data_IF_217384699953
#
_entry.id   IF_217384699953
#
_cell.length_a   1.000
_cell.length_b   1.000
_cell.length_c   1.000
_cell.angle_alpha   90.00
_cell.angle_beta   90.00
_cell.angle_gamma   90.00
#
_symmetry.space_group_name_H-M   'P 1'
#
loop_
_entity.id
_entity.type
_entity.pdbx_description
1 polymer ?
#
# COMPACT_ATOMS: atom_id res chain seq x y z
N UNK A 1 8.28 -16.11 -6.83
CA UNK A 1 6.65 -16.53 -6.89
C UNK A 1 6.53 -17.88 -5.93
N UNK A 2 7.26 -18.08 -4.66
CA UNK A 2 7.39 -19.02 -3.53
C UNK A 2 6.86 -18.78 -2.40
N UNK A 3 6.57 -17.42 -2.07
CA UNK A 3 5.80 -17.00 -0.35
C UNK A 3 4.55 -17.29 -0.43
N UNK A 4 3.34 -17.93 -1.07
CA UNK A 4 2.33 -17.99 -1.09
C UNK A 4 1.96 -19.73 -0.24
N UNK A 5 2.35 -20.30 -1.35
CA UNK A 5 2.95 -21.93 -1.33
C UNK A 5 2.96 -22.15 0.39
N UNK A 6 4.37 -21.54 0.58
CA UNK A 6 5.02 -21.88 1.99
C UNK A 6 4.39 -21.46 3.26
N UNK A 7 3.67 -20.25 3.26
CA UNK A 7 2.74 -19.79 3.77
C UNK A 7 1.35 -20.85 4.22
N UNK A 8 0.89 -21.36 2.93
CA UNK A 8 -0.22 -22.14 3.20
C UNK A 8 0.12 -23.25 3.68
N UNK A 9 1.61 -24.04 3.43
CA UNK A 9 2.30 -25.22 4.31
C UNK A 9 2.02 -24.72 5.32
N UNK A 10 2.64 -23.62 5.87
CA UNK A 10 3.49 -23.60 7.85
C UNK A 10 1.60 -22.96 7.91
N UNK A 11 0.47 -22.54 7.33
CA UNK A 11 -0.78 -22.71 8.14
C UNK A 11 -1.24 -23.85 8.53
N UNK A 12 -0.98 -24.84 7.56
CA UNK A 12 -1.56 -26.43 7.69
C UNK A 12 -0.72 -27.06 8.88
N UNK A 13 0.21 -26.89 8.95
CA UNK A 13 0.98 -27.40 10.28
C UNK A 13 0.68 -26.65 11.68
N UNK A 14 0.80 -25.18 11.01
CA UNK A 14 -0.61 -24.62 12.69
C UNK A 14 -1.97 -25.48 12.90
N UNK A 15 -2.13 -25.39 11.62
CA UNK A 15 -3.93 -26.18 12.14
C UNK A 15 -3.85 -27.83 12.41
N UNK A 16 -2.83 -28.53 12.20
CA UNK A 16 -2.58 -29.26 12.92
C UNK A 16 -2.75 -29.48 13.99
N UNK A 17 -1.71 -28.70 14.71
CA UNK A 17 -1.30 -27.84 16.00
C UNK A 17 -2.61 -27.86 16.88
N UNK A 18 -3.35 -27.28 16.45
CA UNK A 18 -4.54 -26.87 17.15
C UNK A 18 -6.11 -27.79 16.55
N UNK A 19 -5.54 -28.71 16.26
CA UNK A 19 -6.49 -29.37 16.17
C UNK A 19 -6.66 -30.58 17.16
N UNK A 20 -8.03 -30.70 18.22
CA UNK A 20 -7.55 -31.72 19.19
C UNK A 20 -7.37 -32.66 18.71
N UNK A 21 -8.11 -33.47 17.37
CA UNK A 21 -8.20 -34.77 17.03
C UNK A 21 -6.69 -35.42 16.32
N UNK A 22 -5.45 -34.92 16.71
CA UNK A 22 -4.46 -35.24 15.42
C UNK A 22 -3.66 -36.14 16.44
N UNK A 23 -3.25 -36.71 16.39
CA UNK A 23 -2.15 -37.55 17.24
C UNK A 23 -1.49 -36.93 17.13
N UNK A 24 -0.41 -36.92 19.15
CA UNK A 24 0.91 -36.50 19.30
C UNK A 24 2.15 -36.29 18.79
N UNK A 25 2.20 -37.21 17.73
CA UNK A 25 3.52 -38.05 16.67
C UNK A 25 3.32 -36.92 15.30
N UNK A 26 1.94 -36.55 15.14
CA UNK A 26 2.02 -35.73 13.77
C UNK A 26 2.13 -34.14 14.40
N UNK A 27 1.88 -33.65 15.55
CA UNK A 27 1.78 -32.54 16.17
C UNK A 27 3.72 -32.36 16.79
N UNK A 28 3.86 -33.09 16.93
CA UNK A 28 5.69 -32.97 17.27
C UNK A 28 6.35 -32.85 15.74
N UNK A 29 5.77 -33.51 14.54
CA UNK A 29 6.55 -33.26 13.59
C UNK A 29 6.12 -32.09 12.95
N UNK A 30 4.39 -31.43 13.15
CA UNK A 30 4.42 -30.18 12.75
C UNK A 30 4.92 -29.09 13.58
N UNK A 31 5.38 -29.40 14.95
CA UNK A 31 6.36 -28.46 15.22
C UNK A 31 7.22 -27.85 15.11
N UNK A 32 8.49 -29.36 14.41
CA UNK A 32 9.58 -29.32 14.32
C UNK A 32 9.61 -28.22 12.90
N UNK A 33 8.62 -28.68 11.90
CA UNK A 33 8.81 -27.93 10.70
C UNK A 33 8.08 -26.03 10.67
N UNK A 34 7.45 -26.26 11.68
CA UNK A 34 7.34 -24.30 12.41
C UNK A 34 8.50 -24.13 12.95
N UNK A 35 9.18 -24.74 13.63
CA UNK A 35 10.48 -24.03 14.01
C UNK A 35 11.81 -24.17 13.17
N UNK A 36 11.76 -24.85 12.53
CA UNK A 36 12.79 -24.71 11.09
C UNK A 36 12.59 -23.67 10.31
N UNK A 37 10.83 -23.32 10.12
CA UNK A 37 10.67 -22.13 9.20
C UNK A 37 10.97 -20.83 9.69
N UNK A 38 10.96 -21.06 11.68
CA UNK A 38 11.55 -19.90 12.19
C UNK A 38 9.97 -19.18 12.28
N UNK A 39 8.69 -20.10 12.56
CA UNK A 39 7.64 -19.64 12.75
C UNK A 39 7.58 -19.60 14.59
N UNK A 40 7.37 -18.52 14.77
CA UNK A 40 6.60 -18.74 16.29
C UNK A 40 5.44 -18.82 16.28
N UNK A 41 5.31 -20.73 17.23
CA UNK A 41 3.92 -21.01 17.36
C UNK A 41 2.78 -20.82 18.42
N UNK A 42 3.76 -20.01 19.61
CA UNK A 42 3.32 -19.42 20.47
C UNK A 42 3.01 -18.13 20.69
N UNK A 43 3.57 -17.29 19.18
CA UNK A 43 2.96 -15.93 18.98
C UNK A 43 1.35 -15.64 18.26
N UNK A 44 0.40 -16.53 19.04
CA UNK A 44 -1.49 -16.74 18.22
C UNK A 44 -1.28 -15.22 18.72
N UNK A 45 -0.95 -14.23 19.48
CA UNK A 45 -1.10 -12.73 19.99
C UNK A 45 -1.40 -11.91 18.55
N UNK A 46 -1.28 -12.18 17.10
CA UNK A 46 -1.47 -11.66 15.87
C UNK A 46 -2.63 -12.13 15.53
N UNK A 47 -3.24 -13.31 15.42
CA UNK A 47 -4.84 -14.16 15.29
C UNK A 47 -5.76 -13.23 16.12
N UNK A 48 -5.50 -13.39 17.45
CA UNK A 48 -6.69 -12.56 18.70
C UNK A 48 -6.36 -11.36 18.07
N UNK A 49 -5.48 -10.27 18.11
CA UNK A 49 -5.64 -9.11 17.52
C UNK A 49 -6.06 -8.92 16.31
N UNK A 50 -5.59 -9.47 15.18
CA UNK A 50 -6.58 -8.95 14.01
C UNK A 50 -8.48 -9.51 14.12
N UNK A 51 -8.48 -10.52 15.16
CA UNK A 51 -9.99 -10.91 15.04
C UNK A 51 -10.45 -9.40 16.04
N UNK A 52 -10.01 -9.61 16.94
CA UNK A 52 -10.18 -8.27 17.90
C UNK A 52 -10.40 -7.19 17.33
N UNK A 53 -9.37 -6.60 16.20
CA UNK A 53 -9.53 -5.71 15.39
C UNK A 53 -10.56 -5.20 14.26
N UNK A 54 -11.02 -6.55 13.86
CA UNK A 54 -12.22 -6.74 13.05
C UNK A 54 -13.77 -6.98 13.61
N UNK A 55 -13.64 -6.97 14.96
CA UNK A 55 -14.91 -7.18 15.47
C UNK A 55 -15.02 -5.69 15.99
N UNK A 56 -13.92 -5.11 16.61
CA UNK A 56 -13.85 -3.34 16.74
C UNK A 56 -14.23 -2.54 15.44
N UNK A 57 -13.88 -2.66 14.50
CA UNK A 57 -14.14 -2.32 13.22
C UNK A 57 -15.92 -2.46 12.86
N UNK A 58 -16.28 -3.64 13.32
CA UNK A 58 -18.13 -4.37 12.95
C UNK A 58 -18.30 -3.21 14.02
N UNK A 59 -18.65 -3.50 15.29
CA UNK A 59 -18.58 -1.89 15.95
C UNK A 59 -18.71 -0.72 15.67
N UNK A 60 -17.53 -0.33 15.20
CA UNK A 60 -17.94 1.21 14.32
C UNK A 60 -18.58 1.06 13.40
N UNK A 61 -18.42 0.36 12.10
CA UNK A 61 -19.37 0.64 11.19
C UNK A 61 -20.62 0.44 11.84
N UNK A 62 -21.14 -0.23 12.61
CA UNK A 62 -22.27 -0.13 13.48
C UNK A 62 -22.78 1.16 13.64
N UNK A 63 -22.15 1.98 14.23
CA UNK A 63 -22.49 3.33 14.63
C UNK A 63 -22.47 4.35 13.11
N UNK A 64 -21.18 4.02 12.51
CA UNK A 64 -21.88 4.90 11.33
C UNK A 64 -23.19 4.39 10.31
N UNK A 65 -23.48 3.17 10.62
CA UNK A 65 -25.01 2.86 9.43
C UNK A 65 -25.81 3.29 9.41
N UNK A 66 -26.71 4.23 8.75
CA UNK A 66 -28.06 4.52 9.32
C UNK A 66 -28.84 4.32 9.01
N UNK A 67 -29.17 2.78 8.53
CA UNK A 67 -30.20 1.40 8.81
C UNK A 67 -29.43 0.81 10.09
N UNK A 68 -29.11 1.00 10.89
CA UNK A 68 -28.83 0.28 12.32
C UNK A 68 -29.75 0.86 13.19
N UNK A 69 -30.48 -0.10 14.08
CA UNK A 69 -31.12 0.19 15.64
C UNK A 69 -30.34 1.15 16.48
N UNK A 70 -31.06 2.36 17.09
CA UNK A 70 -30.26 2.98 18.25
C UNK A 70 -29.99 1.85 19.21
N UNK A 71 -30.57 0.80 19.26
CA UNK A 71 -30.12 0.14 20.71
C UNK A 71 -29.32 -0.46 20.22
N UNK A 72 -29.03 -1.11 18.73
CA UNK A 72 -27.34 -1.70 18.38
C UNK A 72 -26.38 -1.00 18.37
N UNK A 73 -26.59 0.42 18.33
CA UNK A 73 -25.63 1.28 18.03
C UNK A 73 -24.90 1.74 19.88
N UNK A 74 -26.05 1.98 20.66
CA UNK A 74 -26.00 2.06 22.20
C UNK A 74 -24.71 1.17 22.55
N UNK A 75 -24.86 -0.32 22.30
CA UNK A 75 -24.42 -1.41 22.76
C UNK A 75 -22.92 -1.43 21.89
N UNK A 76 -23.08 -0.95 20.51
CA UNK A 76 -21.29 -0.91 19.98
C UNK A 76 -20.42 -0.18 20.60
N UNK A 77 -21.56 0.91 20.49
CA UNK A 77 -20.65 2.22 21.62
C UNK A 77 -20.04 1.77 22.96
N UNK A 78 -21.20 1.19 23.67
CA UNK A 78 -20.13 0.56 24.77
C UNK A 78 -19.27 -0.46 24.93
N UNK A 79 -19.32 -1.24 23.67
CA UNK A 79 -18.44 -2.15 23.86
C UNK A 79 -17.02 -1.40 23.36
N UNK A 80 -17.12 -0.23 22.10
CA UNK A 80 -15.95 0.38 22.02
C UNK A 80 -15.29 0.72 22.81
N UNK A 81 -16.28 1.67 23.87
CA UNK A 81 -15.90 2.06 25.12
C UNK A 81 -14.84 0.98 26.28
N UNK A 82 -15.63 0.05 26.55
CA UNK A 82 -14.71 -0.74 27.54
C UNK A 82 -13.76 -1.09 27.19
N UNK A 83 -13.40 -1.42 25.61
CA UNK A 83 -12.05 -1.67 25.18
C UNK A 83 -11.70 -0.92 25.03
N UNK A 84 -11.51 0.39 25.50
CA UNK A 84 -11.01 1.69 25.54
C UNK A 84 -10.29 2.32 23.75
N UNK A 85 -11.22 2.21 23.20
CA UNK A 85 -10.85 2.25 21.59
C UNK A 85 -12.35 3.43 21.28
N UNK A 86 -11.62 4.80 21.12
CA UNK A 86 -12.51 5.45 20.58
C UNK A 86 -13.23 5.53 19.95
N UNK A 87 -15.29 5.30 20.58
CA UNK A 87 -15.97 4.95 19.70
C UNK A 87 -16.15 6.57 18.95
N UNK A 88 -15.44 7.70 18.75
CA UNK A 88 -15.63 9.01 17.83
C UNK A 88 -15.38 7.97 16.41
N UNK A 89 -16.51 8.15 15.18
CA UNK A 89 -16.59 7.95 14.46
C UNK A 89 -15.02 8.41 13.88
N UNK A 90 -14.62 7.29 12.75
CA UNK A 90 -12.99 8.14 12.50
C UNK A 90 -13.21 9.02 11.60
N UNK A 91 -13.48 10.33 12.11
CA UNK A 91 -13.68 11.71 11.44
C UNK A 91 -12.45 12.23 12.14
N UNK A 92 -11.72 11.75 12.12
CA UNK A 92 -9.34 12.09 13.13
C UNK A 92 -9.01 11.10 12.28
N UNK A 93 -9.69 10.00 11.08
CA UNK A 93 -8.05 10.51 10.09
C UNK A 93 -8.24 11.33 9.17
N UNK A 94 -7.57 12.17 9.58
CA UNK A 94 -6.51 13.90 9.05
C UNK A 94 -6.21 13.58 7.49
N UNK A 95 -6.71 12.67 6.62
CA UNK A 95 -6.21 12.09 5.47
C UNK A 95 -8.11 11.56 4.59
N UNK A 96 -8.97 11.18 5.40
CA UNK A 96 -9.92 10.39 4.18
C UNK A 96 -10.72 11.84 3.14
N UNK A 97 -11.03 13.17 4.20
CA UNK A 97 -11.63 14.45 3.46
C UNK A 97 -10.75 14.85 2.14
N UNK A 98 -9.41 14.44 2.80
CA UNK A 98 -8.61 14.83 1.44
C UNK A 98 -7.97 14.12 0.41
N UNK A 99 -7.76 12.89 0.68
CA UNK A 99 -7.78 11.67 -0.08
C UNK A 99 -9.14 11.63 -1.66
N UNK A 100 -10.31 11.75 -0.48
CA UNK A 100 -11.64 11.42 -1.09
C UNK A 100 -11.30 12.51 -2.32
N UNK A 101 -11.25 13.61 -1.51
CA UNK A 101 -11.20 15.23 -2.60
C UNK A 101 -9.87 15.21 -3.70
N UNK A 102 -8.95 14.32 -3.36
CA UNK A 102 -7.86 14.90 -4.36
C UNK A 102 -7.87 13.59 -5.56
N UNK A 103 -8.90 12.40 -5.08
CA UNK A 103 -8.98 10.85 -6.21
C UNK A 103 -10.04 12.06 -7.10
N UNK A 104 -11.05 12.62 -6.40
CA UNK A 104 -12.32 13.94 -7.27
C UNK A 104 -11.47 14.73 -8.28
N UNK A 105 -10.70 14.81 -7.82
CA UNK A 105 -10.10 15.77 -8.55
C UNK A 105 -9.12 15.73 -9.63
N UNK A 106 -8.35 14.55 -9.42
CA UNK A 106 -7.23 13.55 -9.96
C UNK A 106 -8.19 13.00 -11.03
N UNK A 107 -9.56 12.72 -10.85
CA UNK A 107 -10.65 12.25 -11.96
C UNK A 107 -10.54 13.19 -12.79
N UNK A 108 -11.30 14.51 -12.63
CA UNK A 108 -11.19 15.21 -13.12
C UNK A 108 -10.03 15.99 -14.19
N UNK A 109 -8.85 15.74 -13.39
CA UNK A 109 -7.53 15.85 -14.50
C UNK A 109 -7.60 14.62 -15.45
N UNK A 110 -7.72 13.65 -14.84
CA UNK A 110 -7.90 12.61 -16.21
C UNK A 110 -9.06 12.88 -17.23
N UNK A 111 -10.20 13.08 -16.95
CA UNK A 111 -11.02 13.58 -17.80
C UNK A 111 -10.52 15.08 -19.05
N UNK A 112 -9.77 16.10 -18.46
CA UNK A 112 -8.58 16.72 -19.82
C UNK A 112 -7.78 16.47 -20.08
N UNK A 113 -6.95 15.38 -20.14
CA UNK A 113 -6.18 14.28 -20.53
C UNK A 113 -6.09 13.60 -21.44
N UNK A 114 -7.45 12.84 -21.06
CA UNK A 114 -8.05 12.17 -22.51
C UNK A 114 -8.85 12.66 -23.71
N UNK A 115 -7.71 12.44 -24.49
CA UNK A 115 -8.37 12.68 -25.98
C UNK A 115 -10.23 12.18 -26.21
N UNK A 116 -10.74 11.53 -26.20
CA UNK A 116 -11.98 10.35 -26.10
C UNK A 116 -12.96 11.04 -25.38
N UNK A 117 -12.74 12.23 -24.29
CA UNK A 117 -13.93 12.93 -23.89
C UNK A 117 -14.36 14.18 -24.59
N UNK A 118 -15.74 14.25 -24.20
CA UNK A 118 -16.24 15.37 -24.64
C UNK A 118 -15.99 16.53 -24.48
N UNK A 119 -15.97 17.95 -25.22
CA UNK A 119 -15.97 19.17 -24.72
C UNK A 119 -16.09 20.02 -23.73
N UNK A 120 -17.94 19.72 -23.55
CA UNK A 120 -18.50 20.07 -22.46
C UNK A 120 -18.01 19.14 -21.10
N UNK A 121 -18.00 18.14 -21.29
CA UNK A 121 -17.14 16.79 -19.65
C UNK A 121 -15.71 17.75 -19.62
N UNK A 122 -15.04 18.70 -20.51
CA UNK A 122 -13.80 19.14 -20.23
C UNK A 122 -14.15 20.45 -19.28
N UNK A 123 -14.82 20.69 -20.40
CA UNK A 123 -15.33 22.46 -19.94
C UNK A 123 -15.93 22.39 -18.16
N UNK A 124 -16.65 21.48 -17.39
CA UNK A 124 -17.26 21.29 -16.85
C UNK A 124 -16.02 20.83 -15.46
N UNK A 125 -15.17 20.32 -16.02
CA UNK A 125 -14.56 18.98 -15.48
C UNK A 125 -13.23 20.85 -15.27
N UNK A 126 -12.94 21.45 -16.18
CA UNK A 126 -12.21 22.80 -15.49
C UNK A 126 -12.99 23.55 -14.29
N UNK A 127 -14.39 23.54 -14.65
CA UNK A 127 -14.93 24.58 -13.74
C UNK A 127 -14.83 24.17 -12.19
N UNK A 128 -14.60 22.53 -12.32
CA UNK A 128 -14.55 21.68 -11.15
C UNK A 128 -13.11 22.19 -10.28
N UNK A 129 -12.18 22.11 -11.19
CA UNK A 129 -10.95 21.94 -10.37
C UNK A 129 -10.39 23.48 -10.57
N UNK A 130 -11.13 24.79 -10.78
CA UNK A 130 -10.79 26.05 -10.53
C UNK A 130 -11.34 26.60 -9.33
N UNK A 131 -12.58 25.88 -8.83
CA UNK A 131 -13.33 26.62 -8.09
C UNK A 131 -13.11 25.70 -6.63
N UNK A 132 -12.50 24.22 -6.72
CA UNK A 132 -11.77 23.57 -5.48
C UNK A 132 -10.31 24.12 -5.35
N UNK A 133 -9.78 25.66 -6.28
CA UNK A 133 -8.15 26.19 -5.61
C UNK A 133 -7.31 25.00 -6.17
N UNK A 134 -7.93 23.90 -6.77
CA UNK A 134 -7.00 23.02 -7.17
C UNK A 134 -5.89 23.27 -8.19
N UNK A 135 -4.98 24.26 -8.17
CA UNK A 135 -4.11 25.15 -8.97
C UNK A 135 -3.53 23.96 -9.86
N UNK A 136 -3.69 23.95 -11.18
CA UNK A 136 -3.04 23.04 -12.03
C UNK A 136 -1.58 23.37 -12.26
N UNK A 137 -1.29 24.33 -11.94
CA UNK A 137 0.09 24.69 -11.35
C UNK A 137 0.87 23.33 -9.94
N UNK A 138 0.27 22.99 -9.16
CA UNK A 138 0.45 21.93 -8.55
C UNK A 138 0.99 20.77 -9.40
N UNK A 139 2.15 21.08 -10.07
CA UNK A 139 3.03 20.23 -10.86
C UNK A 139 3.91 19.69 -9.82
N UNK A 140 3.85 19.89 -8.90
CA UNK A 140 5.56 19.88 -7.54
C UNK A 140 5.18 19.14 -6.66
N UNK A 141 3.85 17.93 -6.72
CA UNK A 141 4.47 16.51 -5.94
C UNK A 141 4.20 15.87 -6.81
N UNK A 142 5.39 15.62 -7.71
CA UNK A 142 5.64 14.09 -8.17
C UNK A 142 6.08 14.12 -9.52
N UNK A 143 6.04 15.48 -10.51
CA UNK A 143 6.45 15.12 -11.55
C UNK A 143 6.68 16.94 -12.02
N UNK A 144 8.13 17.52 -11.52
CA UNK A 144 8.88 18.58 -11.25
C UNK A 144 9.12 18.23 -12.97
N UNK A 145 8.71 19.58 -13.94
CA UNK A 145 9.12 19.81 -15.30
C UNK A 145 10.52 20.21 -15.32
N UNK A 146 11.37 20.21 -14.32
CA UNK A 146 12.57 19.93 -13.93
C UNK A 146 13.54 18.83 -14.52
N UNK A 147 12.86 17.58 -15.41
CA UNK A 147 12.69 16.38 -15.28
C UNK A 147 13.96 15.83 -16.15
N UNK A 148 14.45 17.11 -17.19
CA UNK A 148 15.60 16.76 -17.96
C UNK A 148 16.84 16.25 -17.31
N UNK A 149 17.19 17.34 -16.48
CA UNK A 149 18.73 17.15 -15.52
C UNK A 149 18.42 16.06 -14.84
N UNK A 150 17.70 15.87 -13.69
CA UNK A 150 17.16 14.77 -12.77
C UNK A 150 17.20 13.22 -13.44
N UNK A 151 16.44 13.30 -14.86
CA UNK A 151 16.35 12.21 -15.18
C UNK A 151 17.47 12.00 -15.92
N UNK A 152 18.38 13.09 -16.63
CA UNK A 152 20.08 12.49 -17.15
C UNK A 152 20.91 12.36 -16.02
N UNK A 153 20.83 12.93 -14.81
CA UNK A 153 21.56 12.10 -13.41
C UNK A 153 21.43 11.17 -13.18
N UNK A 154 20.31 10.36 -13.29
CA UNK A 154 19.74 9.07 -13.08
C UNK A 154 20.25 7.96 -14.46
N UNK A 155 19.87 8.53 -15.35
CA UNK A 155 20.57 7.72 -16.67
C UNK A 155 22.12 7.27 -16.78
N UNK A 156 22.61 8.67 -16.58
CA UNK A 156 24.59 8.81 -15.88
C UNK A 156 24.74 8.47 -14.81
N UNK A 157 23.70 8.07 -13.63
CA UNK A 157 24.39 7.29 -12.58
C UNK A 157 24.32 5.62 -13.29
N UNK A 158 23.02 5.84 -13.88
CA UNK A 158 22.89 4.28 -14.40
C UNK A 158 23.98 3.73 -15.25
N UNK A 159 24.56 4.19 -16.18
CA UNK A 159 25.68 3.91 -17.01
C UNK A 159 26.85 3.85 -16.01
N UNK A 160 27.22 4.81 -14.73
CA UNK A 160 28.36 4.45 -13.88
C UNK A 160 28.08 3.15 -13.35
N UNK A 161 26.87 3.02 -12.76
CA UNK A 161 26.87 1.32 -12.56
C UNK A 161 26.98 0.48 -13.46
N UNK A 162 26.69 0.70 -14.93
CA UNK A 162 27.61 -0.65 -15.61
C UNK A 162 28.83 -0.89 -15.67
N UNK A 163 29.61 0.37 -15.65
CA UNK A 163 31.01 0.33 -15.12
C UNK A 163 31.85 -0.02 -14.26
N UNK A 164 30.91 -0.30 -13.22
CA UNK A 164 31.08 -0.84 -11.50
C UNK A 164 30.54 -2.16 -11.38
N UNK A 165 30.01 -3.08 -12.48
CA UNK A 165 29.43 -3.72 -12.12
C UNK A 165 30.38 -4.84 -12.79
N UNK A 166 30.86 -6.13 -12.24
CA UNK A 166 32.03 -7.65 -12.86
C UNK A 166 30.63 -8.12 -14.02
N UNK A 167 29.63 -8.59 -13.72
CA UNK A 167 28.85 -9.39 -14.44
C UNK A 167 28.65 -8.75 -16.07
N UNK A 168 28.58 -7.60 -15.98
CA UNK A 168 28.42 -6.69 -17.59
C UNK A 168 29.54 -6.68 -18.33
N UNK A 169 29.10 -7.01 -19.58
CA UNK A 169 30.11 -7.63 -21.00
C UNK A 169 30.94 -6.18 -21.54
N UNK A 170 31.84 -5.79 -21.81
CA UNK A 170 32.96 -5.37 -22.30
C UNK A 170 32.60 -3.96 -23.35
N UNK A 171 31.47 -4.81 -24.12
CA UNK A 171 31.05 -3.91 -25.27
C UNK A 171 30.06 -3.21 -24.47
N UNK A 172 29.22 -3.17 -23.49
CA UNK A 172 28.35 -2.35 -22.45
C UNK A 172 28.97 -1.60 -21.87
N UNK A 173 30.52 -2.04 -21.39
CA UNK A 173 31.23 -1.00 -20.77
C UNK A 173 31.65 0.28 -21.60
N UNK A 174 31.79 -0.10 -22.74
CA UNK A 174 32.42 0.88 -23.89
C UNK A 174 31.33 1.81 -23.82
N UNK A 175 30.33 1.50 -24.40
CA UNK A 175 29.19 2.22 -24.68
C UNK A 175 28.79 2.82 -23.71
N UNK A 176 28.90 2.80 -22.15
CA UNK A 176 28.67 3.22 -20.94
C UNK A 176 30.10 4.58 -21.20
N UNK A 177 30.80 4.12 -21.42
CA UNK A 177 31.84 5.15 -21.34
C UNK A 177 32.07 6.64 -22.09
N UNK A 178 31.22 5.71 -23.39
CA UNK A 178 31.47 7.23 -24.52
C UNK A 178 29.88 7.99 -23.88
N UNK A 179 29.09 7.38 -23.53
CA UNK A 179 28.02 8.04 -23.27
C UNK A 179 28.31 8.95 -21.98
N UNK A 180 29.41 8.42 -20.76
CA UNK A 180 29.80 9.84 -19.87
C UNK A 180 30.67 10.69 -20.31
N UNK A 181 31.93 10.47 -21.09
CA UNK A 181 32.32 10.70 -21.68
C UNK A 181 31.60 12.05 -22.21
N UNK A 182 30.98 11.88 -23.93
CA UNK A 182 29.84 12.97 -24.04
C UNK A 182 29.16 13.73 -22.91
N UNK A 183 28.96 13.51 -22.25
CA UNK A 183 28.53 13.94 -20.98
C UNK A 183 29.00 15.27 -20.06
N UNK A 184 30.44 14.77 -20.13
CA UNK A 184 31.33 15.10 -19.45
C UNK A 184 31.16 15.13 -18.31
N UNK A 185 31.46 13.78 -17.60
CA UNK A 185 31.29 13.27 -16.47
C UNK A 185 32.36 12.55 -16.20
N UNK A 186 33.48 12.30 -16.74
CA UNK A 186 34.66 11.09 -16.82
C UNK A 186 36.17 12.88 -16.67
N UNK A 187 36.40 12.71 -15.33
CA UNK A 187 37.37 13.24 -15.57
C UNK A 187 38.55 12.70 -14.15
#
# INVERSE_FOLDING_TARGET
MSNAHDNHVLGGYKATLSNPNTSDEAKAHAEEVLANAGVDVNNDNSDNTKHDNQVLGGHKATLSNPNTSEEAKARSAEILSQKGVDASPATSAPTQGDEHENRVLGGHKATLSNPHTSDEAKEHAREVLDNSGANLNDTTKGHSTTGDSEHEKRVLAGYKGVLSNDNTSEEAKEKARAILSEAGELH
#
